data_IF_280237194360
#
_entry.id   IF_280237194360
#
_cell.length_a   1.000
_cell.length_b   1.000
_cell.length_c   1.000
_cell.angle_alpha   90.00
_cell.angle_beta   90.00
_cell.angle_gamma   90.00
#
_symmetry.space_group_name_H-M   'P 1'
#
loop_
_entity.id
_entity.type
_entity.pdbx_description
1 polymer ?
#
# COMPACT_ATOMS: atom_id res chain seq x y z
N UNK A 1 11.69 -7.25 24.44
CA UNK A 1 11.58 -6.01 24.35
C UNK A 1 10.28 -5.71 23.61
N UNK A 2 9.41 -4.45 24.43
CA UNK A 2 8.59 -3.79 23.29
C UNK A 2 8.81 -3.13 22.47
N UNK A 3 8.14 -3.03 21.21
CA UNK A 3 9.15 -2.79 19.45
C UNK A 3 8.62 -1.36 19.91
N UNK A 4 9.25 -0.05 19.63
CA UNK A 4 8.87 1.42 19.55
C UNK A 4 8.18 1.43 18.01
N UNK A 5 7.32 2.71 17.78
CA UNK A 5 6.95 3.23 16.50
C UNK A 5 8.29 3.73 15.88
N UNK A 6 8.66 3.79 16.67
CA UNK A 6 10.90 4.67 16.12
C UNK A 6 11.60 3.46 15.35
N UNK A 7 11.26 2.01 16.36
CA UNK A 7 12.10 0.78 15.47
C UNK A 7 11.15 0.17 14.49
N UNK A 8 10.36 0.86 13.96
CA UNK A 8 9.05 0.16 13.26
C UNK A 8 9.94 0.69 11.92
N UNK A 9 10.04 -0.60 10.79
CA UNK A 9 9.77 0.07 9.09
C UNK A 9 8.37 -0.22 8.57
N UNK A 10 8.32 0.46 7.58
CA UNK A 10 6.86 0.65 6.36
C UNK A 10 7.50 0.62 4.92
N UNK A 11 6.62 0.28 4.43
CA UNK A 11 6.37 0.75 3.20
C UNK A 11 4.77 1.04 2.61
N UNK A 12 4.68 1.69 1.48
CA UNK A 12 3.23 2.63 1.60
C UNK A 12 3.22 2.56 -0.11
N UNK A 13 2.23 1.64 -0.69
CA UNK A 13 1.64 2.15 -2.28
C UNK A 13 0.74 3.20 -1.87
N UNK A 14 0.92 3.85 -3.35
CA UNK A 14 0.14 5.21 -3.44
C UNK A 14 -0.60 5.04 -4.57
N UNK A 15 -1.61 5.32 -4.83
CA UNK A 15 -2.55 5.07 -5.95
C UNK A 15 -2.82 6.19 -6.33
N UNK A 16 -2.91 6.57 -7.54
CA UNK A 16 -3.14 8.26 -8.34
C UNK A 16 -3.22 8.85 -9.71
N UNK A 17 -3.71 9.62 -10.10
CA UNK A 17 -4.14 9.55 -11.23
C UNK A 17 -3.89 11.10 -11.69
N UNK A 18 -3.59 12.09 -12.86
CA UNK A 18 -3.78 13.34 -13.23
C UNK A 18 -2.21 13.29 -13.24
N UNK A 19 -0.90 12.48 -13.00
CA UNK A 19 0.48 12.82 -13.30
C UNK A 19 0.29 11.16 -13.94
N UNK A 20 1.17 11.35 -15.26
CA UNK A 20 2.16 10.00 -16.05
C UNK A 20 3.06 9.56 -14.95
N UNK A 21 3.30 7.95 -15.36
CA UNK A 21 4.34 7.60 -14.13
C UNK A 21 5.96 7.75 -14.57
N UNK A 22 6.23 7.90 -15.95
CA UNK A 22 7.19 9.12 -16.41
C UNK A 22 7.35 10.43 -15.30
N UNK A 23 6.38 11.34 -15.91
CA UNK A 23 6.49 12.37 -15.00
C UNK A 23 6.63 12.69 -13.77
N UNK A 24 5.91 11.58 -12.72
CA UNK A 24 6.24 11.45 -11.49
C UNK A 24 7.23 11.01 -11.03
N UNK A 25 7.72 10.30 -11.91
CA UNK A 25 9.12 10.08 -11.58
C UNK A 25 10.44 10.68 -11.95
N UNK A 26 10.41 11.81 -12.94
CA UNK A 26 11.06 12.84 -13.51
C UNK A 26 11.03 13.84 -12.53
N UNK A 27 9.71 13.99 -12.00
CA UNK A 27 9.79 15.04 -10.81
C UNK A 27 10.38 14.54 -8.69
N UNK A 28 10.08 13.29 -9.14
CA UNK A 28 10.38 12.35 -7.88
C UNK A 28 12.53 12.59 -8.12
N UNK A 29 12.73 12.73 -9.32
CA UNK A 29 14.16 12.48 -9.66
C UNK A 29 14.74 13.81 -9.40
N UNK A 30 14.07 14.98 -9.67
CA UNK A 30 14.49 16.06 -9.86
C UNK A 30 14.27 16.71 -8.01
N UNK A 31 13.41 16.32 -7.17
CA UNK A 31 13.24 16.26 -5.61
C UNK A 31 14.31 15.67 -5.26
N UNK A 32 15.12 14.97 -5.67
CA UNK A 32 16.26 13.58 -4.71
C UNK A 32 17.43 14.82 -5.43
N UNK A 33 17.75 15.72 -6.72
CA UNK A 33 18.63 15.95 -7.32
C UNK A 33 19.11 13.81 -8.03
N UNK A 34 18.86 13.30 -8.76
CA UNK A 34 18.94 12.07 -8.97
C UNK A 34 18.30 12.03 -11.12
N UNK A 35 18.18 10.68 -11.02
CA UNK A 35 17.44 10.61 -12.27
C UNK A 35 16.60 9.76 -12.52
N UNK A 36 15.30 9.55 -13.60
CA UNK A 36 14.34 8.37 -13.56
C UNK A 36 14.76 7.74 -14.52
N UNK A 37 14.85 6.71 -14.53
CA UNK A 37 15.14 5.27 -15.25
C UNK A 37 13.67 4.90 -15.82
N UNK A 38 13.77 4.56 -16.98
CA UNK A 38 12.58 3.46 -17.10
C UNK A 38 12.65 1.82 -17.20
N UNK A 39 12.26 1.17 -16.26
CA UNK A 39 12.56 -0.04 -16.16
C UNK A 39 11.57 -0.86 -17.08
N UNK A 40 10.63 -0.19 -17.54
CA UNK A 40 9.93 -0.86 -18.41
C UNK A 40 9.08 -2.42 -18.07
N UNK A 41 8.91 -3.19 -18.92
CA UNK A 41 8.07 -4.44 -18.57
C UNK A 41 6.22 -4.15 -19.07
N UNK A 42 5.61 -5.10 -18.65
CA UNK A 42 3.85 -4.82 -18.41
C UNK A 42 3.34 -4.00 -17.66
N UNK A 43 4.17 -3.59 -16.76
CA UNK A 43 3.76 -2.13 -15.45
C UNK A 43 4.32 -1.23 -15.96
N UNK A 44 5.18 -1.03 -16.78
CA UNK A 44 5.43 0.03 -17.75
C UNK A 44 6.40 0.69 -16.35
N UNK A 45 7.53 0.38 -15.56
CA UNK A 45 7.64 0.83 -14.91
C UNK A 45 8.79 1.58 -14.65
N UNK A 46 8.85 2.74 -13.37
CA UNK A 46 9.93 3.71 -13.91
C UNK A 46 10.38 4.14 -12.52
N UNK A 47 11.65 4.11 -11.84
CA UNK A 47 12.12 4.12 -10.56
C UNK A 47 12.98 5.44 -10.63
N UNK A 48 13.21 5.55 -9.44
CA UNK A 48 14.06 6.88 -8.71
C UNK A 48 14.66 6.29 -7.72
N UNK A 49 16.22 6.66 -8.10
CA UNK A 49 17.00 6.06 -6.55
C UNK A 49 17.46 7.59 -5.99
N UNK A 50 17.13 7.45 -4.85
CA UNK A 50 17.54 8.42 -3.84
C UNK A 50 18.87 8.57 -3.28
N UNK A 51 19.03 9.95 -2.77
CA UNK A 51 20.28 10.13 -2.22
C UNK A 51 21.21 9.24 -1.18
N UNK A 52 20.37 7.87 -0.76
CA UNK A 52 20.49 6.86 0.23
C UNK A 52 20.64 5.82 -0.36
N UNK A 53 20.73 5.36 -1.68
CA UNK A 53 20.56 4.28 -2.89
C UNK A 53 19.10 3.50 -2.63
N UNK A 54 18.18 4.33 -2.36
CA UNK A 54 16.42 3.56 -2.12
C UNK A 54 16.16 3.99 -3.17
N UNK A 55 15.19 2.64 -3.55
CA UNK A 55 14.63 2.98 -4.97
C UNK A 55 13.34 3.05 -4.75
N UNK A 56 12.40 4.26 -5.51
CA UNK A 56 11.09 4.21 -5.76
C UNK A 56 10.64 3.57 -6.98
N UNK A 57 9.70 3.41 -7.17
CA UNK A 57 8.97 2.93 -8.77
C UNK A 57 7.88 3.38 -8.70
N UNK A 58 7.18 3.72 -9.78
CA UNK A 58 5.84 4.46 -10.20
C UNK A 58 5.74 3.39 -11.13
N UNK A 59 4.60 2.80 -10.69
CA UNK A 59 4.09 1.82 -11.90
C UNK A 59 2.15 1.74 -12.29
N UNK A 60 2.04 0.68 -13.34
CA UNK A 60 1.03 0.87 -13.65
C UNK A 60 -0.34 -0.34 -12.63
N UNK A 61 -1.33 0.08 -12.39
CA UNK A 61 -2.71 -0.39 -11.40
C UNK A 61 -3.56 -0.68 -12.18
N UNK A 62 -4.11 -1.81 -12.60
CA UNK A 62 -5.72 -1.78 -13.41
C UNK A 62 -6.71 -1.50 -13.07
N UNK A 63 -6.46 -1.11 -11.40
CA UNK A 63 -7.79 -0.88 -10.43
C UNK A 63 -7.94 0.69 -10.82
N UNK A 64 -7.33 1.30 -11.14
CA UNK A 64 -7.11 2.79 -10.97
C UNK A 64 -8.26 3.56 -12.52
N UNK A 65 -9.36 4.14 -12.38
CA UNK A 65 -9.98 4.88 -13.33
C UNK A 65 -8.57 6.25 -13.42
N UNK A 66 -8.41 6.05 -14.63
CA UNK A 66 -7.30 7.04 -15.14
C UNK A 66 -8.27 8.45 -15.84
N UNK A 67 -7.58 9.72 -15.24
CA UNK A 67 -8.30 10.97 -15.54
C UNK A 67 -7.05 11.82 -15.72
N UNK A 68 -7.28 13.05 -16.55
CA UNK A 68 -6.39 14.18 -16.51
C UNK A 68 -6.88 15.66 -16.44
N UNK A 69 -5.95 16.33 -15.86
CA UNK A 69 -6.50 17.62 -16.00
C UNK A 69 -6.39 18.23 -17.39
N UNK A 70 -7.98 18.97 -17.96
CA UNK A 70 -7.98 19.43 -19.20
C UNK A 70 -8.58 20.12 -19.18
N UNK A 71 -8.42 22.03 -19.47
CA UNK A 71 -9.10 23.26 -19.23
C UNK A 71 -9.88 22.97 -18.07
N UNK A 72 -9.18 22.94 -17.31
CA UNK A 72 -9.49 23.19 -15.15
C UNK A 72 -10.09 22.29 -14.76
N UNK A 73 -11.12 21.12 -15.87
CA UNK A 73 -12.02 20.20 -15.58
C UNK A 73 -10.97 19.05 -15.18
N UNK A 74 -11.36 17.60 -14.69
CA UNK A 74 -10.97 16.20 -15.01
C UNK A 74 -11.76 15.37 -16.07
N UNK A 75 -11.09 14.82 -16.71
CA UNK A 75 -11.67 13.83 -18.02
C UNK A 75 -10.71 12.62 -17.96
N UNK A 76 -11.70 11.43 -18.14
CA UNK A 76 -11.05 10.25 -18.73
C UNK A 76 -9.70 10.59 -19.83
N UNK A 77 -8.62 9.63 -19.31
CA UNK A 77 -7.22 9.67 -19.68
C UNK A 77 -6.59 8.39 -19.97
N UNK A 78 -5.92 8.18 -20.79
CA UNK A 78 -4.98 6.64 -21.19
C UNK A 78 -4.69 6.08 -19.95
N UNK A 79 -3.80 5.29 -19.94
CA UNK A 79 -3.66 3.78 -19.41
C UNK A 79 -2.01 4.47 -18.87
N UNK A 80 -1.63 5.71 -19.78
CA UNK A 80 -0.55 6.03 -19.06
C UNK A 80 -0.42 6.93 -17.61
N UNK A 81 -2.11 7.16 -17.45
CA UNK A 81 -1.68 8.33 -16.16
C UNK A 81 -2.49 6.99 -15.00
N UNK A 82 -2.38 6.30 -14.86
CA UNK A 82 -2.47 4.98 -13.99
C UNK A 82 -1.00 5.09 -13.52
N UNK A 83 -0.55 5.73 -12.12
CA UNK A 83 0.18 5.84 -10.92
C UNK A 83 0.42 5.23 -9.60
N UNK A 84 0.79 3.82 -9.94
CA UNK A 84 1.02 3.75 -8.36
C UNK A 84 2.30 3.63 -7.68
N UNK A 85 2.39 4.72 -7.02
CA UNK A 85 3.76 4.88 -5.79
C UNK A 85 4.27 4.01 -5.19
N UNK A 86 4.98 3.40 -5.32
CA UNK A 86 5.71 2.52 -4.55
C UNK A 86 6.72 2.84 -4.01
N UNK A 87 6.53 3.10 -2.54
CA UNK A 87 8.15 3.78 -1.46
C UNK A 87 9.06 2.24 -1.43
N UNK A 88 10.07 2.65 -1.03
CA UNK A 88 11.10 1.60 -0.36
C UNK A 88 11.05 1.55 0.74
N UNK A 89 11.84 0.39 1.41
CA UNK A 89 11.66 0.23 2.83
C UNK A 89 12.17 0.95 3.60
N UNK A 90 11.23 2.26 4.08
CA UNK A 90 11.38 3.16 5.18
C UNK A 90 11.34 2.96 6.56
N UNK A 91 12.46 3.56 7.43
CA UNK A 91 12.01 4.24 8.92
C UNK A 91 11.21 5.14 9.17
N UNK A 92 10.91 4.80 10.65
CA UNK A 92 9.55 6.32 10.72
C UNK A 92 10.72 7.67 10.76
N UNK A 93 11.48 8.11 11.10
CA UNK A 93 12.32 9.11 10.91
C UNK A 93 12.48 9.85 9.38
N UNK A 94 12.34 8.70 8.50
CA UNK A 94 12.12 8.77 6.84
C UNK A 94 10.77 9.35 6.22
N UNK A 95 9.57 9.33 7.85
CA UNK A 95 8.18 9.85 6.98
C UNK A 95 8.63 11.54 6.33
N UNK A 96 9.16 12.09 6.71
CA UNK A 96 9.29 13.51 6.27
C UNK A 96 9.79 13.24 4.87
N UNK A 97 10.40 12.57 4.50
CA UNK A 97 10.46 12.43 2.98
C UNK A 97 10.16 11.59 2.03
N UNK A 98 8.94 11.01 2.82
CA UNK A 98 7.75 10.07 2.26
C UNK A 98 6.34 11.64 1.90
N UNK A 99 6.57 12.34 2.67
CA UNK A 99 5.37 13.41 2.27
C UNK A 99 5.60 14.64 1.86
N UNK A 100 7.09 14.93 1.51
CA UNK A 100 7.72 15.56 0.62
C UNK A 100 7.81 15.17 -0.84
N UNK A 101 7.94 13.68 -1.34
CA UNK A 101 7.87 13.02 -2.26
C UNK A 101 5.89 13.32 -2.55
N UNK A 102 5.01 13.12 -1.54
CA UNK A 102 3.93 12.51 -2.09
C UNK A 102 3.47 15.08 -2.37
N UNK A 103 3.95 15.52 -1.38
CA UNK A 103 3.49 17.18 -1.98
C UNK A 103 4.35 17.14 -3.19
N UNK A 104 5.25 16.96 -3.59
CA UNK A 104 6.30 17.26 -5.02
C UNK A 104 4.68 16.40 -5.94
N UNK A 105 4.65 15.20 -6.03
CA UNK A 105 3.40 14.44 -6.79
C UNK A 105 2.20 15.31 -7.11
N UNK A 106 1.62 15.90 -6.01
CA UNK A 106 0.89 17.06 -5.64
C UNK A 106 0.80 18.11 -6.12
N UNK A 107 1.74 18.25 -6.38
CA UNK A 107 2.26 20.06 -6.90
C UNK A 107 2.08 19.88 -8.44
N UNK A 108 2.64 18.44 -8.63
CA UNK A 108 2.60 18.28 -10.20
C UNK A 108 1.72 17.53 -11.19
N UNK A 109 0.41 17.86 -10.44
CA UNK A 109 -0.75 17.36 -10.93
C UNK A 109 -1.40 16.12 -10.43
N UNK A 110 -0.87 15.11 -9.74
CA UNK A 110 -1.35 14.12 -8.84
C UNK A 110 -2.48 14.26 -8.10
N UNK A 111 -3.38 13.49 -8.45
CA UNK A 111 -5.09 13.25 -7.97
C UNK A 111 -5.72 12.10 -7.55
N UNK A 112 -6.43 11.90 -6.15
CA UNK A 112 -6.71 10.57 -6.61
C UNK A 112 -8.44 10.83 -6.55
N UNK A 113 -9.13 9.76 -7.14
CA UNK A 113 -10.62 9.38 -7.17
C UNK A 113 -10.96 8.44 -6.49
N UNK A 114 -12.48 7.96 -6.78
CA UNK A 114 -12.53 6.93 -5.69
C UNK A 114 -12.11 5.55 -5.72
N UNK A 115 -11.31 5.41 -7.01
CA UNK A 115 -10.83 3.72 -7.39
C UNK A 115 -9.61 4.08 -6.87
N UNK A 116 -9.12 4.95 -6.50
CA UNK A 116 -7.65 5.11 -5.71
C UNK A 116 -7.28 4.53 -4.08
N UNK A 117 -6.64 3.98 -4.02
CA UNK A 117 -6.28 3.32 -2.24
C UNK A 117 -4.91 3.60 -1.95
N UNK A 118 -4.43 3.53 -0.57
CA UNK A 118 -3.39 3.58 -0.21
C UNK A 118 -2.98 1.76 0.65
N UNK A 119 -2.08 1.53 0.89
CA UNK A 119 -1.36 0.31 0.93
C UNK A 119 -0.43 0.90 2.15
N UNK A 120 -0.51 0.31 3.28
CA UNK A 120 0.74 0.62 4.18
C UNK A 120 1.22 -0.70 4.85
N UNK A 121 2.42 -1.31 4.14
CA UNK A 121 3.14 -2.25 4.61
C UNK A 121 3.87 -2.54 6.07
N UNK A 122 3.63 -2.95 7.01
CA UNK A 122 4.89 -2.76 8.31
C UNK A 122 5.04 -4.19 8.31
N UNK A 123 6.70 -3.79 8.89
CA UNK A 123 7.89 -4.85 8.65
C UNK A 123 7.05 -5.80 10.08
N UNK A 124 7.10 -7.41 9.94
CA UNK A 124 6.70 -8.02 10.89
C UNK A 124 8.09 -8.74 11.57
N UNK A 125 9.32 -8.55 11.01
CA UNK A 125 10.47 -9.40 11.40
C UNK A 125 10.44 -9.14 12.67
N UNK A 126 10.20 -7.86 13.35
CA UNK A 126 10.72 -8.11 14.86
C UNK A 126 9.09 -8.67 15.86
N UNK A 127 8.33 -9.08 15.13
CA UNK A 127 7.04 -9.53 15.98
C UNK A 127 7.27 -10.82 16.06
N UNK A 128 6.73 -11.17 17.42
CA UNK A 128 6.93 -12.39 17.88
C UNK A 128 5.14 -12.98 17.65
N UNK A 129 5.09 -14.68 17.71
CA UNK A 129 3.51 -14.82 17.23
C UNK A 129 2.61 -14.36 18.29
N UNK A 130 2.86 -14.20 19.47
CA UNK A 130 2.10 -13.47 20.71
C UNK A 130 1.67 -11.66 20.14
N UNK A 131 2.55 -11.51 19.92
CA UNK A 131 2.26 -9.77 19.48
C UNK A 131 1.56 -9.82 18.15
N UNK A 132 1.69 -10.38 17.47
CA UNK A 132 1.09 -10.65 16.22
C UNK A 132 -0.37 -11.11 16.46
N UNK A 133 -0.65 -11.76 17.44
CA UNK A 133 -1.53 -12.30 18.07
C UNK A 133 -2.50 -11.13 18.39
N UNK A 134 -1.96 -9.90 19.37
CA UNK A 134 -2.52 -9.50 19.92
C UNK A 134 -2.69 -7.74 18.70
N UNK A 135 -1.48 -7.53 18.24
CA UNK A 135 -1.83 -6.71 16.79
C UNK A 135 -3.85 -7.43 15.72
N UNK A 136 -3.54 -8.54 15.20
CA UNK A 136 -4.48 -8.45 14.70
C UNK A 136 -5.64 -8.76 15.40
N UNK A 137 -6.17 -8.64 17.00
CA UNK A 137 -6.21 -8.53 18.28
C UNK A 137 -7.17 -7.30 18.37
N UNK A 138 -6.18 -6.36 18.31
CA UNK A 138 -6.42 -4.67 18.75
C UNK A 138 -7.17 -4.69 17.25
N UNK A 139 -6.72 -4.53 16.38
CA UNK A 139 -6.96 -4.27 14.83
C UNK A 139 -8.93 -4.13 14.90
N UNK A 140 -8.92 -6.02 15.05
CA UNK A 140 -10.40 -6.10 14.57
C UNK A 140 -11.13 -5.93 16.04
N UNK A 141 -10.91 -5.03 17.16
CA UNK A 141 -11.67 -4.28 18.00
C UNK A 141 -11.64 -2.43 17.32
N UNK A 142 -11.00 -2.28 16.73
CA UNK A 142 -10.60 -0.99 16.62
C UNK A 142 -10.87 -0.38 14.60
N UNK A 143 -11.16 -1.54 13.91
CA UNK A 143 -11.42 -1.61 12.59
C UNK A 143 -12.11 -0.10 12.46
N UNK A 144 -13.50 -0.20 13.16
CA UNK A 144 -14.73 0.83 12.92
C UNK A 144 -14.36 1.87 13.31
N UNK A 145 -13.55 2.43 14.09
CA UNK A 145 -12.69 4.02 14.62
C UNK A 145 -11.90 3.98 13.97
N UNK A 146 -11.21 3.06 12.97
CA UNK A 146 -10.06 2.98 12.04
C UNK A 146 -10.76 3.34 10.93
N UNK A 147 -11.71 2.62 10.34
CA UNK A 147 -12.56 2.72 8.77
C UNK A 147 -13.19 4.58 9.39
N UNK A 148 -14.22 4.58 10.21
CA UNK A 148 -14.53 6.34 10.33
C UNK A 148 -13.22 7.25 10.19
N UNK A 149 -12.15 6.85 10.42
CA UNK A 149 -11.40 8.04 11.13
C UNK A 149 -10.51 8.20 9.66
N UNK A 150 -10.35 7.91 8.50
CA UNK A 150 -9.65 7.21 7.94
C UNK A 150 -10.40 7.78 6.38
N UNK A 151 -12.20 8.03 6.56
CA UNK A 151 -13.08 7.91 5.62
C UNK A 151 -13.45 6.75 4.81
N UNK A 152 -12.50 5.81 5.26
CA UNK A 152 -12.97 4.92 4.53
C UNK A 152 -14.50 4.80 3.57
N UNK A 153 -14.70 4.46 2.24
CA UNK A 153 -15.58 4.39 1.94
C UNK A 153 -16.38 3.19 1.46
N UNK A 154 -17.60 2.99 2.05
CA UNK A 154 -18.56 1.31 1.84
C UNK A 154 -17.73 0.54 0.58
N UNK A 155 -17.78 1.28 -0.40
CA UNK A 155 -17.44 0.44 -1.66
C UNK A 155 -16.15 -0.13 -1.83
N UNK A 156 -15.09 0.41 -1.13
CA UNK A 156 -13.76 -0.30 -0.91
C UNK A 156 -13.99 -1.10 0.49
N UNK A 157 -15.16 -0.88 1.60
CA UNK A 157 -15.02 -1.47 2.47
C UNK A 157 -15.28 -3.01 2.65
N UNK A 158 -16.64 -3.08 1.33
CA UNK A 158 -16.62 -4.08 0.59
C UNK A 158 -16.23 -5.12 -0.49
N UNK A 159 -14.96 -4.21 -0.52
CA UNK A 159 -14.01 -5.10 -1.64
C UNK A 159 -12.62 -5.14 -1.61
N UNK A 160 -11.80 -4.34 -0.98
CA UNK A 160 -10.77 -3.46 -0.91
C UNK A 160 -9.42 -3.55 0.32
N UNK A 161 -11.27 -3.13 1.54
CA UNK A 161 -10.36 -2.97 2.43
C UNK A 161 -11.73 -3.95 3.73
N UNK A 162 -11.25 -4.98 3.49
CA UNK A 162 -12.24 -6.02 4.40
C UNK A 162 -12.09 -6.39 5.77
N UNK A 163 -13.19 -6.19 6.65
CA UNK A 163 -12.86 -6.23 8.10
C UNK A 163 -12.39 -7.46 8.77
N UNK A 164 -11.04 -8.00 9.16
CA UNK A 164 -11.31 -8.89 9.81
C UNK A 164 -12.13 -10.26 10.34
N UNK A 165 -12.36 -11.07 10.00
CA UNK A 165 -13.48 -11.98 10.08
C UNK A 165 -13.60 -12.70 11.72
N UNK A 166 -14.90 -12.69 12.16
CA UNK A 166 -14.73 -12.99 13.42
C UNK A 166 -14.28 -14.37 13.30
N UNK A 167 -14.46 -15.11 12.62
CA UNK A 167 -14.04 -16.76 12.22
C UNK A 167 -12.49 -16.97 12.65
N UNK A 168 -11.85 -15.92 11.77
CA UNK A 168 -10.44 -15.74 12.27
C UNK A 168 -10.13 -15.37 13.22
N UNK A 169 -10.38 -14.53 13.67
CA UNK A 169 -10.13 -14.19 15.29
C UNK A 169 -10.51 -15.28 15.81
N UNK A 170 -11.42 -16.07 16.17
CA UNK A 170 -11.38 -16.95 16.99
C UNK A 170 -10.47 -18.12 16.68
N UNK A 171 -10.03 -18.64 15.11
CA UNK A 171 -9.10 -19.37 15.11
C UNK A 171 -7.32 -18.79 15.93
N UNK A 172 -7.59 -18.09 15.96
CA UNK A 172 -6.14 -16.74 15.99
C UNK A 172 -6.03 -17.01 17.69
N UNK A 173 -7.24 -16.97 17.89
CA UNK A 173 -7.18 -17.03 19.65
C UNK A 173 -6.78 -18.39 20.27
N UNK A 174 -7.44 -19.41 19.48
CA UNK A 174 -6.94 -20.62 19.71
C UNK A 174 -5.81 -21.19 19.63
N UNK A 175 -4.61 -20.53 18.84
CA UNK A 175 -3.62 -20.98 18.60
C UNK A 175 -2.83 -20.85 19.60
N UNK A 176 -1.76 -21.82 19.77
CA UNK A 176 -0.81 -21.76 20.49
C UNK A 176 0.52 -20.58 20.28
N UNK A 177 0.83 -19.85 21.57
CA UNK A 177 1.76 -18.74 21.29
C UNK A 177 2.94 -19.11 20.52
N UNK A 178 3.42 -20.41 20.09
CA UNK A 178 4.55 -20.57 19.47
C UNK A 178 3.99 -20.89 17.94
N UNK A 179 2.93 -20.55 17.55
CA UNK A 179 2.47 -20.71 16.05
C UNK A 179 2.48 -19.05 15.64
N UNK A 180 2.90 -19.24 14.45
CA UNK A 180 3.10 -17.74 13.38
C UNK A 180 1.50 -17.91 13.03
N UNK A 181 0.61 -16.68 13.07
CA UNK A 181 -0.69 -16.51 12.37
C UNK A 181 -0.71 -16.37 11.42
N UNK A 182 0.37 -16.22 9.94
CA UNK A 182 -0.01 -15.91 8.80
C UNK A 182 0.56 -17.50 8.35
N UNK A 183 0.92 -18.51 8.87
CA UNK A 183 0.17 -20.08 8.56
C UNK A 183 -0.85 -20.11 8.66
N UNK A 184 -1.58 -19.72 9.57
CA UNK A 184 -2.94 -20.67 9.38
C UNK A 184 -3.79 -19.64 8.97
N UNK A 185 -3.47 -18.02 8.96
CA UNK A 185 -4.05 -17.45 7.39
C UNK A 185 -4.06 -18.00 6.14
N UNK A 186 -2.98 -18.22 5.39
CA UNK A 186 -2.93 -18.95 4.53
C UNK A 186 -3.22 -19.99 4.10
N UNK A 187 -3.12 -21.08 5.79
CA UNK A 187 -4.22 -21.96 5.67
C UNK A 187 -5.65 -22.11 5.70
N UNK A 188 -6.38 -21.07 6.05
CA UNK A 188 -7.61 -20.48 6.26
C UNK A 188 -8.15 -19.72 4.99
N UNK A 189 -7.37 -18.81 4.39
CA UNK A 189 -7.36 -17.67 3.60
C UNK A 189 -7.22 -18.50 1.84
N UNK A 190 -6.16 -18.89 1.81
CA UNK A 190 -5.60 -19.72 0.55
C UNK A 190 -6.98 -21.01 0.31
N UNK A 191 -7.97 -21.31 -0.52
CA UNK A 191 -8.74 -22.31 -0.58
C UNK A 191 -7.50 -23.54 -0.55
N UNK A 192 -8.15 -24.50 -0.88
CA UNK A 192 -7.62 -26.11 -0.11
C UNK A 192 -6.91 -26.81 -1.04
N UNK A 193 -6.42 -25.74 -2.34
CA UNK A 193 -5.99 -26.74 -3.40
C UNK A 193 -4.93 -25.77 -3.43
N UNK A 194 -4.13 -24.86 -2.97
CA UNK A 194 -3.03 -24.14 -3.24
C UNK A 194 -2.64 -23.57 -4.40
N UNK A 195 -4.32 -23.45 -4.98
CA UNK A 195 -4.01 -22.79 -6.41
C UNK A 195 -3.83 -21.30 -6.22
N UNK A 196 -2.34 -21.19 -6.95
CA UNK A 196 -1.94 -19.77 -7.31
C UNK A 196 -2.80 -18.72 -8.04
N UNK A 197 -4.37 -18.68 -8.38
CA UNK A 197 -4.64 -17.86 -8.93
C UNK A 197 -3.79 -16.56 -8.24
N UNK A 198 -3.79 -15.87 -9.11
CA UNK A 198 -3.30 -14.53 -9.31
C UNK A 198 -4.48 -13.08 -8.80
N UNK A 199 -5.50 -13.66 -8.57
CA UNK A 199 -6.84 -13.11 -8.04
C UNK A 199 -7.11 -13.68 -6.82
N UNK A 200 -6.67 -14.15 -5.99
CA UNK A 200 -7.22 -14.66 -4.74
C UNK A 200 -7.42 -13.34 -3.99
N UNK A 201 -8.50 -13.20 -3.58
CA UNK A 201 -9.48 -11.88 -3.03
C UNK A 201 -8.72 -12.11 -1.38
N UNK A 202 -8.62 -12.91 -0.90
CA UNK A 202 -7.83 -13.06 0.56
C UNK A 202 -6.88 -12.34 1.16
N UNK A 203 -6.22 -11.52 0.28
CA UNK A 203 -5.00 -10.54 0.56
C UNK A 203 -5.81 -9.62 1.12
N UNK A 204 -7.06 -9.39 0.82
CA UNK A 204 -7.83 -8.06 1.63
C UNK A 204 -8.52 -8.10 2.64
N UNK A 205 -8.16 -9.62 3.13
CA UNK A 205 -8.84 -9.82 4.86
C UNK A 205 -8.09 -9.64 5.85
N UNK A 206 -6.90 -9.05 5.52
CA UNK A 206 -5.93 -8.65 6.25
C UNK A 206 -5.45 -7.84 6.81
#
# INVERSE_FOLDING_TARGET
MAIGIQDQYFGTEIEMTGITRQRAAEKVAELFGTRAVCDGGYYGVWSVTDQEGKKWKFMYDGSIYTERRERGRMVPAGREYSTEMVSPKLSYGEMGKLQEVVRCLRHYGAKVNASCGQHVHVDASNHTPRSLKNAMTIMYSKEDILFKALKVQTSREQEYCQKVRPIVLEKIRRMPNSTIPWKVETGMVWGRDGSHDHYDDTRYYA
#
